data_IF_608233937738
#
_entry.id   IF_608233937738
#
_cell.length_a   1.000
_cell.length_b   1.000
_cell.length_c   1.000
_cell.angle_alpha   90.00
_cell.angle_beta   90.00
_cell.angle_gamma   90.00
#
_symmetry.space_group_name_H-M   'P 1'
#
loop_
_entity.id
_entity.type
_entity.pdbx_description
1 polymer ?
#
# COMPACT_ATOMS: atom_id res chain seq x y z
N UNK A 1 -17.71 6.16 17.22
CA UNK A 1 -18.67 5.04 17.59
C UNK A 1 -18.66 3.83 16.75
N UNK A 2 -18.47 2.47 16.95
CA UNK A 2 -19.01 1.27 16.02
C UNK A 2 -19.85 0.27 16.89
N UNK A 3 -20.46 0.02 15.73
CA UNK A 3 -21.43 -1.47 15.96
C UNK A 3 -20.92 -2.53 15.15
N UNK A 4 -21.59 -3.61 16.10
CA UNK A 4 -22.01 -4.75 15.72
C UNK A 4 -23.22 -5.44 15.17
N UNK A 5 -23.55 -6.00 14.05
CA UNK A 5 -24.60 -6.14 13.61
C UNK A 5 -24.25 -7.39 12.59
N UNK A 6 -25.57 -8.49 12.84
CA UNK A 6 -25.53 -9.86 12.87
C UNK A 6 -26.45 -9.75 11.08
N UNK A 7 -25.95 -9.80 10.29
CA UNK A 7 -26.33 -10.29 8.86
C UNK A 7 -26.35 -11.67 8.60
N UNK A 8 -27.27 -12.42 8.47
CA UNK A 8 -27.43 -14.12 8.35
C UNK A 8 -25.92 -14.72 8.90
N UNK A 9 -25.13 -15.52 8.32
CA UNK A 9 -24.39 -16.36 8.67
C UNK A 9 -22.71 -15.03 9.13
N UNK A 10 -22.91 -13.85 8.74
CA UNK A 10 -21.67 -12.73 8.82
C UNK A 10 -22.07 -11.97 10.39
N UNK A 11 -20.75 -11.41 10.86
CA UNK A 11 -21.10 -10.40 11.53
C UNK A 11 -20.57 -9.36 11.17
N UNK A 12 -21.08 -7.82 10.83
CA UNK A 12 -20.75 -6.60 10.59
C UNK A 12 -19.96 -5.43 11.58
N UNK A 13 -19.45 -5.26 11.41
CA UNK A 13 -18.63 -3.91 12.26
C UNK A 13 -18.77 -2.20 11.11
N UNK A 14 -19.67 -1.46 11.65
CA UNK A 14 -20.20 -0.42 11.45
C UNK A 14 -19.73 0.63 12.18
N UNK A 15 -18.85 1.71 11.57
CA UNK A 15 -18.29 2.88 12.53
C UNK A 15 -18.33 3.85 11.58
N UNK A 16 -17.94 5.21 12.07
CA UNK A 16 -18.30 6.47 11.52
C UNK A 16 -16.71 7.31 11.61
N UNK A 17 -16.12 7.53 11.02
CA UNK A 17 -15.00 8.81 10.84
C UNK A 17 -14.95 9.64 10.35
N UNK A 18 -14.21 10.70 10.77
CA UNK A 18 -13.90 12.13 9.66
C UNK A 18 -13.05 11.85 8.96
N UNK A 19 -13.38 11.92 7.54
CA UNK A 19 -11.77 12.39 6.79
C UNK A 19 -11.07 13.40 6.92
N UNK A 20 -9.70 13.32 6.14
CA UNK A 20 -9.10 14.36 6.00
C UNK A 20 -9.85 15.84 5.56
N UNK A 21 -10.98 15.88 4.77
CA UNK A 21 -11.88 17.23 5.45
C UNK A 21 -13.03 17.26 6.54
N UNK A 22 -12.58 17.27 7.12
CA UNK A 22 -13.70 16.98 8.39
C UNK A 22 -15.08 16.49 8.39
N UNK A 23 -15.54 15.91 6.86
CA UNK A 23 -16.59 14.96 6.83
C UNK A 23 -16.66 13.92 7.16
N UNK A 24 -17.82 13.61 7.67
CA UNK A 24 -17.73 12.21 8.55
C UNK A 24 -18.22 11.29 7.53
N UNK A 25 -18.01 10.22 7.44
CA UNK A 25 -17.77 9.34 6.39
C UNK A 25 -18.28 8.06 7.02
N UNK A 26 -18.94 6.75 6.84
CA UNK A 26 -19.52 5.80 7.30
C UNK A 26 -18.85 4.93 6.54
N UNK A 27 -18.14 3.55 7.55
CA UNK A 27 -17.71 2.41 6.71
C UNK A 27 -18.02 0.76 7.46
N UNK A 28 -18.74 -0.41 6.90
CA UNK A 28 -19.03 -1.36 7.07
C UNK A 28 -17.48 -2.59 6.83
N UNK A 29 -17.50 -3.33 7.63
CA UNK A 29 -16.40 -4.64 7.54
C UNK A 29 -16.97 -5.16 7.50
N UNK A 30 -16.96 -6.82 7.28
CA UNK A 30 -17.98 -8.10 7.59
C UNK A 30 -16.70 -9.07 8.29
N UNK A 31 -17.40 -9.52 8.80
CA UNK A 31 -16.37 -10.84 9.50
C UNK A 31 -17.01 -12.19 9.87
N UNK A 32 -16.18 -13.32 9.45
CA UNK A 32 -16.86 -14.53 9.32
C UNK A 32 -17.56 -15.10 10.67
N UNK A 33 -17.36 -14.24 11.76
CA UNK A 33 -17.39 -14.55 13.83
C UNK A 33 -17.33 -13.13 14.12
N UNK A 34 -18.49 -13.48 15.17
CA UNK A 34 -18.67 -12.38 16.07
C UNK A 34 -17.39 -12.45 17.21
N UNK A 35 -16.45 -12.93 17.32
CA UNK A 35 -15.33 -13.03 17.94
C UNK A 35 -14.53 -11.88 17.27
N UNK A 36 -14.47 -12.01 15.92
CA UNK A 36 -13.40 -11.17 15.14
C UNK A 36 -14.14 -9.99 15.15
N UNK A 37 -15.21 -9.73 14.51
CA UNK A 37 -16.25 -8.38 15.17
C UNK A 37 -15.91 -7.64 16.14
N UNK A 38 -16.07 -8.22 17.05
CA UNK A 38 -15.63 -7.48 18.34
C UNK A 38 -14.17 -7.00 18.48
N UNK A 39 -13.26 -7.77 18.23
CA UNK A 39 -12.15 -7.82 18.55
C UNK A 39 -11.52 -6.45 17.52
N UNK A 40 -12.28 -6.49 16.07
CA UNK A 40 -12.08 -5.34 15.47
C UNK A 40 -12.95 -3.84 15.92
N UNK A 41 -14.09 -3.90 16.76
CA UNK A 41 -14.74 -3.08 17.37
C UNK A 41 -13.75 -2.33 18.43
N UNK A 42 -13.33 -2.96 19.10
CA UNK A 42 -12.59 -2.47 20.13
C UNK A 42 -11.22 -1.78 19.99
N UNK A 43 -10.48 -2.19 18.44
CA UNK A 43 -9.61 -1.94 18.06
C UNK A 43 -9.85 -0.21 17.70
N UNK A 44 -10.78 -0.61 16.86
CA UNK A 44 -11.07 1.01 16.04
C UNK A 44 -11.46 1.74 17.15
N UNK A 45 -12.07 1.69 17.76
CA UNK A 45 -12.58 2.69 19.41
C UNK A 45 -11.52 2.52 19.97
N UNK A 46 -10.29 2.06 20.02
CA UNK A 46 -9.42 2.13 20.70
C UNK A 46 -8.29 3.18 19.79
N UNK A 47 -8.40 3.33 18.46
CA UNK A 47 -7.58 3.63 17.11
C UNK A 47 -8.02 5.49 17.22
N UNK A 48 -9.75 5.23 17.19
CA UNK A 48 -10.81 6.98 17.44
C UNK A 48 -10.03 7.76 18.76
N UNK A 49 -10.29 6.86 19.61
CA UNK A 49 -9.85 7.51 20.82
C UNK A 49 -8.50 7.62 21.08
N UNK A 50 -7.49 7.48 20.98
CA UNK A 50 -6.04 7.46 20.54
C UNK A 50 -5.42 8.91 19.55
N UNK A 51 -6.43 8.80 18.61
CA UNK A 51 -6.47 9.46 17.21
C UNK A 51 -5.53 8.97 16.21
N UNK A 52 -5.01 7.46 16.64
CA UNK A 52 -4.62 6.94 15.63
C UNK A 52 -5.44 6.38 14.60
N UNK A 53 -6.26 6.44 14.35
CA UNK A 53 -7.29 5.73 13.03
C UNK A 53 -6.69 6.23 11.90
N UNK A 54 -6.07 5.49 11.45
CA UNK A 54 -5.75 5.57 9.88
C UNK A 54 -6.98 5.52 8.55
N UNK A 55 -7.24 6.98 8.06
CA UNK A 55 -8.70 6.70 7.18
C UNK A 55 -8.38 5.65 6.21
N UNK A 56 -9.62 4.85 6.31
CA UNK A 56 -9.59 3.63 4.46
C UNK A 56 -9.22 4.02 3.48
N UNK A 57 -8.35 3.70 3.13
CA UNK A 57 -7.83 4.21 1.39
C UNK A 57 -7.89 2.78 0.42
N UNK A 58 -8.18 2.94 -0.89
CA UNK A 58 -8.05 2.10 -1.51
C UNK A 58 -6.73 2.29 -2.36
N UNK A 59 -6.01 3.35 -2.26
CA UNK A 59 -5.05 3.75 -3.15
C UNK A 59 -3.46 3.03 -2.94
N UNK A 60 -3.10 2.62 -4.39
CA UNK A 60 -2.06 1.25 -4.65
C UNK A 60 -0.74 2.01 -4.10
N UNK A 61 0.38 1.17 -3.85
CA UNK A 61 1.47 2.15 -3.91
C UNK A 61 2.08 2.38 -5.16
N UNK A 62 1.67 1.84 -6.37
CA UNK A 62 2.09 2.69 -7.31
C UNK A 62 1.59 4.09 -7.60
N UNK A 63 0.15 4.01 -7.21
CA UNK A 63 -0.66 5.17 -7.20
C UNK A 63 -0.06 6.28 -6.42
N UNK A 64 0.93 5.75 -5.15
CA UNK A 64 0.79 6.80 -4.14
C UNK A 64 2.35 6.93 -4.36
N UNK A 65 3.40 6.63 -4.99
CA UNK A 65 4.54 6.85 -5.42
C UNK A 65 4.77 7.60 -6.91
N UNK A 66 3.53 7.23 -7.58
CA UNK A 66 3.68 7.89 -8.86
C UNK A 66 2.95 9.61 -8.33
N UNK A 67 2.43 10.26 -7.31
CA UNK A 67 1.85 11.34 -6.85
C UNK A 67 2.80 11.63 -5.95
N UNK A 68 3.68 10.77 -5.61
CA UNK A 68 4.45 11.82 -4.53
C UNK A 68 5.72 11.84 -4.73
N UNK A 69 6.20 11.46 -6.25
CA UNK A 69 7.55 11.46 -6.66
C UNK A 69 7.77 12.79 -6.93
N UNK A 70 6.91 13.10 -7.81
CA UNK A 70 6.95 14.71 -8.53
C UNK A 70 7.13 15.96 -7.31
N UNK A 71 6.46 15.70 -6.06
CA UNK A 71 6.12 16.46 -4.83
C UNK A 71 7.68 16.60 -4.08
N UNK A 72 8.22 15.54 -4.04
CA UNK A 72 9.72 15.07 -3.26
C UNK A 72 10.40 15.83 -4.23
N UNK A 73 10.58 15.69 -5.50
CA UNK A 73 11.55 16.30 -6.50
C UNK A 73 11.27 18.29 -6.38
N UNK A 74 10.49 18.39 -6.09
CA UNK A 74 10.25 20.06 -6.04
C UNK A 74 10.12 20.51 -4.75
N UNK A 75 10.23 19.62 -4.11
CA UNK A 75 10.75 19.98 -2.29
C UNK A 75 12.06 19.88 -2.19
N UNK A 76 12.93 18.71 -2.54
CA UNK A 76 14.66 18.72 -2.76
C UNK A 76 15.24 19.53 -4.14
N UNK A 77 14.23 19.90 -4.60
CA UNK A 77 15.15 20.81 -5.85
C UNK A 77 15.64 19.55 -6.88
N UNK A 78 15.59 18.22 -6.78
CA UNK A 78 16.48 17.56 -7.39
C UNK A 78 17.14 17.68 -8.73
N UNK A 79 18.42 17.46 -9.39
CA UNK A 79 18.17 17.78 -10.46
C UNK A 79 17.50 16.62 -11.80
N UNK A 80 17.29 16.92 -12.69
CA UNK A 80 16.44 16.31 -13.87
C UNK A 80 16.74 14.84 -13.79
N UNK A 81 18.21 14.73 -14.04
CA UNK A 81 18.34 13.11 -13.89
C UNK A 81 18.64 12.35 -12.78
N UNK A 82 18.62 12.61 -11.56
CA UNK A 82 18.20 12.05 -10.26
C UNK A 82 16.98 12.35 -9.90
N UNK A 83 15.87 12.70 -10.78
CA UNK A 83 14.56 12.85 -10.85
C UNK A 83 14.21 11.11 -11.80
N UNK A 84 14.39 11.34 -13.43
CA UNK A 84 14.53 10.28 -13.91
C UNK A 84 15.14 9.24 -13.61
N UNK A 85 16.16 9.30 -12.80
CA UNK A 85 16.82 7.82 -12.21
C UNK A 85 15.63 6.93 -10.61
N UNK A 86 15.22 7.99 -9.64
CA UNK A 86 14.58 7.80 -9.27
C UNK A 86 13.14 7.22 -9.95
N UNK A 87 12.67 6.99 -10.94
CA UNK A 87 10.97 7.02 -11.82
C UNK A 87 11.50 5.86 -12.18
N UNK A 88 12.80 5.63 -13.11
CA UNK A 88 13.11 4.13 -13.45
C UNK A 88 13.13 3.43 -12.40
N UNK A 89 13.80 3.46 -10.84
CA UNK A 89 13.98 2.75 -10.03
C UNK A 89 12.74 2.30 -9.47
N UNK A 90 11.39 3.21 -9.36
CA UNK A 90 9.99 3.07 -8.81
C UNK A 90 9.86 2.19 -9.93
N UNK A 91 9.35 2.55 -11.22
CA UNK A 91 8.66 1.88 -12.09
C UNK A 91 8.93 0.64 -12.59
N UNK A 92 10.64 0.25 -12.60
CA UNK A 92 10.96 -1.08 -13.27
C UNK A 92 11.50 -2.08 -11.78
N UNK A 93 11.69 -1.43 -10.81
CA UNK A 93 12.25 -2.32 -9.43
C UNK A 93 10.83 -2.25 -8.24
N UNK A 94 9.90 -1.47 -8.15
CA UNK A 94 8.85 -1.63 -7.09
C UNK A 94 7.70 -1.99 -7.43
N UNK A 95 6.97 -1.07 -8.64
CA UNK A 95 6.04 -1.21 -9.03
C UNK A 95 5.56 -2.77 -9.62
N UNK A 96 6.35 -3.28 -10.45
CA UNK A 96 6.12 -4.85 -10.70
C UNK A 96 6.25 -5.68 -9.56
N UNK A 97 6.66 -5.79 -8.92
CA UNK A 97 6.70 -6.31 -7.42
C UNK A 97 5.25 -6.08 -6.47
N UNK A 98 5.19 -4.87 -5.79
CA UNK A 98 4.80 -4.35 -5.16
C UNK A 98 3.80 -3.49 -5.50
N UNK A 99 3.48 -2.52 -6.62
CA UNK A 99 2.81 -2.00 -7.08
C UNK A 99 1.30 -1.87 -7.12
N UNK A 100 0.70 -2.85 -7.16
CA UNK A 100 -0.67 -3.75 -7.33
C UNK A 100 -1.52 -3.91 -5.87
N UNK A 101 -0.37 -3.69 -4.81
CA UNK A 101 -0.83 -3.90 -3.55
C UNK A 101 -1.17 -2.43 -2.89
N UNK A 102 -2.40 -2.37 -1.80
CA UNK A 102 -2.42 -1.61 -1.57
C UNK A 102 -1.89 -1.06 -0.25
N UNK A 103 -1.82 0.14 -0.59
CA UNK A 103 -0.65 1.06 0.92
C UNK A 103 -0.96 0.62 2.28
N UNK A 104 -2.20 0.36 2.96
CA UNK A 104 -2.34 0.37 3.82
C UNK A 104 -2.10 -1.37 4.51
N UNK A 105 -2.33 -1.87 3.50
CA UNK A 105 -2.08 -3.34 3.83
C UNK A 105 -0.39 -3.53 3.23
N UNK A 106 0.46 -2.88 3.27
CA UNK A 106 1.82 -2.76 3.21
C UNK A 106 2.23 -3.33 4.70
N UNK A 107 3.27 -4.05 4.54
CA UNK A 107 4.15 -4.66 6.35
C UNK A 107 5.15 -4.73 5.36
N UNK A 108 6.02 -4.35 6.89
CA UNK A 108 7.68 -5.32 6.83
C UNK A 108 8.24 -6.24 5.87
N UNK A 109 7.17 -7.54 6.20
CA UNK A 109 7.63 -8.43 5.72
C UNK A 109 7.39 -8.36 3.99
N UNK A 110 6.84 -7.80 3.40
CA UNK A 110 6.28 -7.05 1.39
C UNK A 110 7.94 -6.80 1.67
N UNK A 111 8.08 -5.85 2.07
CA UNK A 111 9.71 -5.21 1.34
C UNK A 111 11.04 -5.83 1.86
N UNK A 112 10.75 -6.99 2.89
CA UNK A 112 12.19 -7.92 2.83
C UNK A 112 12.19 -9.00 1.49
N UNK A 113 10.58 -9.65 1.46
CA UNK A 113 10.58 -10.19 0.28
C UNK A 113 11.27 -9.67 -1.12
N UNK A 114 10.62 -8.32 -1.25
CA UNK A 114 11.32 -7.38 -2.19
C UNK A 114 12.56 -7.47 -2.01
N UNK A 115 13.48 -7.11 -1.59
CA UNK A 115 14.87 -7.15 -1.19
C UNK A 115 15.62 -8.27 -1.53
N UNK A 116 15.05 -9.55 -0.90
CA UNK A 116 15.68 -10.93 -1.93
C UNK A 116 14.84 -10.80 -3.02
N UNK A 117 14.15 -10.98 -3.07
CA UNK A 117 14.01 -11.03 -4.60
C UNK A 117 14.72 -10.00 -5.69
N UNK A 118 14.83 -8.99 -5.51
CA UNK A 118 15.88 -8.10 -5.86
C UNK A 118 17.51 -8.49 -5.83
N UNK A 119 17.88 -8.68 -4.80
CA UNK A 119 19.30 -9.48 -4.78
C UNK A 119 19.44 -10.72 -5.44
N UNK A 120 18.41 -11.59 -6.29
CA UNK A 120 18.64 -12.71 -6.72
C UNK A 120 18.27 -12.15 -8.50
N UNK A 121 17.86 -10.94 -8.66
CA UNK A 121 17.91 -10.64 -9.99
C UNK A 121 19.12 -10.00 -10.58
N UNK A 122 19.24 -10.53 -11.37
CA UNK A 122 20.74 -10.41 -11.65
C UNK A 122 20.49 -9.09 -12.61
N UNK A 123 21.84 -7.86 -12.50
CA UNK A 123 21.61 -6.69 -12.98
C UNK A 123 21.39 -6.58 -14.26
N UNK A 124 20.28 -5.56 -14.60
CA UNK A 124 19.80 -5.09 -15.64
C UNK A 124 18.54 -5.78 -16.54
N UNK A 125 18.67 -7.14 -15.73
CA UNK A 125 17.18 -7.83 -15.85
C UNK A 125 15.91 -7.38 -15.21
N UNK A 126 15.96 -5.68 -14.60
CA UNK A 126 15.35 -5.46 -13.95
C UNK A 126 14.08 -5.25 -15.11
N UNK A 127 14.03 -4.58 -16.39
CA UNK A 127 13.17 -4.73 -17.32
C UNK A 127 13.28 -5.71 -18.19
N UNK A 128 12.17 -6.30 -19.04
CA UNK A 128 11.27 -7.70 -19.58
C UNK A 128 12.37 -7.39 -20.48
N UNK A 129 12.23 -6.67 -21.79
CA UNK A 129 12.70 -6.40 -22.82
C UNK A 129 13.94 -6.72 -22.57
N UNK A 130 15.41 -6.17 -21.48
CA UNK A 130 16.40 -6.00 -21.29
C UNK A 130 16.53 -7.45 -20.66
N UNK A 131 15.95 -8.10 -20.26
CA UNK A 131 15.98 -9.30 -19.95
C UNK A 131 16.39 -10.77 -20.83
N UNK A 132 15.29 -10.91 -21.73
CA UNK A 132 15.70 -11.83 -22.95
C UNK A 132 17.07 -10.97 -23.80
N UNK A 133 17.71 -9.98 -24.05
CA UNK A 133 18.68 -9.85 -24.73
C UNK A 133 20.01 -10.11 -23.65
N UNK A 134 19.79 -10.04 -22.29
CA UNK A 134 21.05 -10.40 -22.06
C UNK A 134 21.22 -12.19 -21.74
N UNK A 135 19.96 -12.78 -21.72
CA UNK A 135 20.16 -14.20 -21.97
C UNK A 135 20.30 -15.10 -23.81
N UNK A 136 20.14 -13.76 -24.68
CA UNK A 136 20.26 -13.98 -25.84
C UNK A 136 22.17 -14.01 -26.05
N UNK A 137 22.46 -12.80 -25.27
CA UNK A 137 24.32 -12.75 -25.31
C UNK A 137 25.02 -13.56 -24.33
N UNK A 138 24.53 -14.18 -23.36
CA UNK A 138 24.89 -15.30 -22.43
C UNK A 138 25.14 -16.53 -23.23
N UNK A 139 24.46 -16.65 -24.09
CA UNK A 139 24.88 -17.82 -24.88
C UNK A 139 25.73 -18.15 -25.44
#
# INVERSE_FOLDING_TARGET
MAYITKRGNSFGVRYTYEDEHGKSCDKWESFPTKEEAVKRQKQIEHELATGNFLIPSTVTVAEFLMDWLPKQCSKHKWAPKTYESNLSTIQNLIIPYIGSMEMQKLKPYHMENLYTTLSKTPCGSYIEGKKQELTEKQK
#
